data_IF_553584769141
#
_entry.id   IF_553584769141
#
_cell.length_a   1.000
_cell.length_b   1.000
_cell.length_c   1.000
_cell.angle_alpha   90.00
_cell.angle_beta   90.00
_cell.angle_gamma   90.00
#
_symmetry.space_group_name_H-M   'P 1'
#
loop_
_entity.id
_entity.type
_entity.pdbx_description
1 polymer ?
#
# COMPACT_ATOMS: atom_id res chain seq x y z
N UNK A 1 -17.91 -63.83 17.55
CA UNK A 1 -18.94 -63.01 18.21
C UNK A 1 -18.14 -62.52 19.13
N UNK A 2 -18.13 -60.98 18.85
CA UNK A 2 -18.80 -59.71 18.26
C UNK A 2 -18.01 -58.88 17.29
N UNK A 3 -17.99 -58.93 16.02
CA UNK A 3 -18.94 -57.14 15.72
C UNK A 3 -18.57 -56.33 16.34
N UNK A 4 -17.34 -55.61 15.29
CA UNK A 4 -17.07 -53.68 15.33
C UNK A 4 -18.46 -52.93 15.28
N UNK A 5 -17.90 -51.32 15.58
CA UNK A 5 -17.57 -50.61 14.40
C UNK A 5 -17.13 -49.51 14.84
N UNK A 6 -16.31 -48.45 14.90
CA UNK A 6 -15.70 -48.24 13.23
C UNK A 6 -15.55 -46.56 13.54
N UNK A 7 -14.32 -46.18 12.99
CA UNK A 7 -14.17 -44.77 12.76
C UNK A 7 -14.44 -43.97 11.83
N UNK A 8 -15.42 -43.60 11.76
CA UNK A 8 -16.20 -42.28 11.12
C UNK A 8 -14.89 -40.84 11.39
N UNK A 9 -14.21 -40.87 10.26
CA UNK A 9 -13.32 -39.19 10.33
C UNK A 9 -14.42 -38.91 9.94
N UNK A 10 -15.31 -38.05 10.60
CA UNK A 10 -16.39 -36.75 10.02
C UNK A 10 -15.10 -35.79 9.89
N UNK A 11 -14.84 -35.10 8.90
CA UNK A 11 -14.78 -33.62 8.49
C UNK A 11 -15.78 -33.13 8.83
N UNK A 12 -15.38 -32.60 10.07
CA UNK A 12 -15.90 -31.16 10.60
C UNK A 12 -15.36 -29.80 9.68
N UNK A 13 -16.06 -29.34 9.09
CA UNK A 13 -16.00 -28.08 7.99
C UNK A 13 -16.68 -26.48 9.19
N UNK A 14 -14.88 -26.28 9.67
CA UNK A 14 -14.99 -25.48 10.59
C UNK A 14 -15.24 -24.14 9.08
N UNK A 15 -16.87 -23.67 9.59
CA UNK A 15 -17.10 -22.28 9.26
C UNK A 15 -16.86 -21.57 10.23
N UNK A 16 -16.06 -20.62 9.78
CA UNK A 16 -15.21 -19.68 11.14
C UNK A 16 -16.44 -18.74 10.21
N UNK A 17 -17.84 -18.40 11.24
CA UNK A 17 -18.79 -17.49 10.71
C UNK A 17 -18.01 -16.15 11.87
N UNK A 18 -17.31 -15.36 10.65
CA UNK A 18 -17.18 -13.74 11.54
C UNK A 18 -18.56 -13.33 12.11
N UNK A 19 -18.72 -13.17 13.82
CA UNK A 19 -20.20 -12.65 14.06
C UNK A 19 -19.92 -10.99 13.89
N UNK A 20 -20.61 -10.81 12.65
CA UNK A 20 -21.11 -9.69 12.68
C UNK A 20 -22.44 -9.07 14.35
N UNK A 21 -21.18 -8.01 14.78
CA UNK A 21 -21.76 -6.49 15.24
C UNK A 21 -23.02 -7.21 16.49
N UNK A 22 -22.55 -6.72 17.60
CA UNK A 22 -23.21 -6.47 18.96
C UNK A 22 -22.21 -5.56 19.72
N UNK A 23 -21.63 -4.20 19.24
CA UNK A 23 -21.45 -3.74 20.17
C UNK A 23 -22.60 -3.14 20.67
N UNK A 24 -22.48 -3.10 22.19
CA UNK A 24 -23.66 -2.72 22.76
C UNK A 24 -23.70 -1.19 22.63
N UNK A 25 -24.59 -0.52 22.12
CA UNK A 25 -25.23 0.96 21.90
C UNK A 25 -24.76 1.46 23.64
N UNK A 26 -23.69 1.97 23.35
CA UNK A 26 -23.06 3.46 24.73
C UNK A 26 -24.66 3.83 24.48
N UNK A 27 -25.01 3.85 25.61
CA UNK A 27 -26.12 5.12 25.94
C UNK A 27 -25.32 6.22 26.36
N UNK A 28 -26.09 7.36 25.72
CA UNK A 28 -25.51 8.53 25.20
C UNK A 28 -24.86 9.00 26.86
N UNK A 29 -23.58 9.36 26.85
CA UNK A 29 -23.26 9.64 28.31
C UNK A 29 -24.10 11.22 28.57
N UNK A 30 -24.72 11.03 30.09
CA UNK A 30 -25.49 11.93 30.51
C UNK A 30 -24.51 12.95 30.31
N UNK A 31 -24.86 14.18 30.12
CA UNK A 31 -23.78 15.28 29.97
C UNK A 31 -23.58 15.66 31.45
N UNK A 32 -21.82 15.13 31.23
CA UNK A 32 -20.78 15.62 32.21
C UNK A 32 -20.38 16.44 31.88
N UNK A 33 -20.62 17.85 33.14
CA UNK A 33 -20.03 19.33 33.01
C UNK A 33 -18.15 19.05 32.70
N UNK A 34 -17.98 19.48 31.69
CA UNK A 34 -16.28 19.02 31.94
C UNK A 34 -15.74 19.89 32.84
N UNK A 35 -14.65 19.25 33.45
CA UNK A 35 -14.27 19.71 34.79
C UNK A 35 -12.99 21.13 34.19
N UNK A 36 -12.54 20.99 33.13
CA UNK A 36 -12.26 22.43 32.13
C UNK A 36 -12.90 22.66 30.97
N UNK A 37 -13.39 24.22 31.31
CA UNK A 37 -14.27 24.76 29.56
C UNK A 37 -13.55 25.71 29.11
N UNK A 38 -12.96 25.68 28.03
CA UNK A 38 -12.04 26.59 27.14
C UNK A 38 -13.64 26.80 25.94
N UNK A 39 -14.07 27.96 26.00
CA UNK A 39 -15.44 28.38 24.95
C UNK A 39 -14.96 29.98 24.52
N UNK A 40 -14.95 30.05 22.97
CA UNK A 40 -14.68 31.23 22.76
C UNK A 40 -13.04 31.65 22.76
N UNK A 41 -12.08 31.01 23.31
CA UNK A 41 -10.67 31.72 24.14
C UNK A 41 -10.00 31.78 23.13
N UNK A 42 -9.21 32.71 23.06
CA UNK A 42 -8.34 33.21 22.17
C UNK A 42 -6.62 33.32 22.85
N UNK A 43 -6.48 32.56 22.48
CA UNK A 43 -5.00 32.05 23.22
C UNK A 43 -3.37 32.11 22.15
N UNK A 44 -2.33 33.27 23.15
CA UNK A 44 -1.58 33.38 22.06
C UNK A 44 -0.33 33.02 23.19
N UNK A 45 0.47 32.19 23.22
CA UNK A 45 1.96 32.01 23.39
C UNK A 45 3.27 32.22 22.91
N UNK A 46 4.30 32.64 23.14
CA UNK A 46 5.17 32.88 22.40
C UNK A 46 6.41 32.16 22.77
N UNK A 47 6.48 31.87 24.22
CA UNK A 47 7.65 31.03 24.78
C UNK A 47 7.99 29.80 24.50
N UNK A 48 8.97 29.30 24.56
CA UNK A 48 9.16 27.94 24.63
C UNK A 48 8.72 27.18 25.73
N UNK A 49 8.33 25.84 25.52
CA UNK A 49 8.03 24.91 26.22
C UNK A 49 6.24 25.08 26.66
N UNK A 50 5.80 26.23 26.66
CA UNK A 50 4.75 27.10 26.75
C UNK A 50 3.38 26.25 26.09
N UNK A 51 3.08 25.56 26.62
CA UNK A 51 1.83 25.25 25.47
C UNK A 51 0.54 26.09 25.84
N UNK A 52 -0.26 26.56 24.55
CA UNK A 52 -1.14 27.26 24.79
C UNK A 52 -2.49 27.06 25.82
N UNK A 53 -3.21 25.55 25.81
CA UNK A 53 -3.76 25.03 26.45
C UNK A 53 -2.82 23.53 27.16
N UNK A 54 -2.74 23.51 28.62
CA UNK A 54 -2.13 22.79 29.53
C UNK A 54 -2.86 21.69 30.12
N UNK A 55 -3.06 20.42 30.14
CA UNK A 55 -4.29 19.22 30.91
C UNK A 55 -3.16 18.51 31.20
N UNK A 56 -2.66 18.35 32.73
CA UNK A 56 -2.57 17.62 33.34
C UNK A 56 -2.71 17.08 34.43
N UNK A 57 -3.99 17.10 34.97
CA UNK A 57 -4.64 16.57 36.04
C UNK A 57 -5.28 14.89 35.11
N UNK A 58 -5.50 14.01 36.23
CA UNK A 58 -5.93 12.59 35.84
C UNK A 58 -7.05 12.20 36.27
N UNK A 59 -8.00 11.82 35.66
CA UNK A 59 -9.29 11.37 35.31
C UNK A 59 -10.44 12.42 35.13
N UNK A 60 -9.86 13.50 34.17
CA UNK A 60 -10.48 14.79 34.20
C UNK A 60 -11.04 14.88 32.62
N UNK A 61 -11.93 15.56 32.63
CA UNK A 61 -12.62 15.86 31.12
C UNK A 61 -12.49 17.15 30.85
N UNK A 62 -11.73 18.01 29.72
CA UNK A 62 -11.63 19.02 29.17
C UNK A 62 -12.39 19.23 27.60
N UNK A 63 -12.80 20.69 27.86
CA UNK A 63 -13.62 20.65 26.36
C UNK A 63 -12.99 21.96 26.03
N UNK A 64 -12.88 22.27 24.76
CA UNK A 64 -12.52 22.95 23.77
C UNK A 64 -13.40 23.32 22.55
N UNK A 65 -14.08 24.44 22.63
CA UNK A 65 -15.44 24.91 21.81
C UNK A 65 -14.64 26.40 21.16
N UNK A 66 -15.10 26.57 20.07
CA UNK A 66 -15.45 27.78 19.27
C UNK A 66 -13.53 28.69 19.20
N UNK A 67 -12.86 28.48 20.06
CA UNK A 67 -11.47 28.41 20.51
C UNK A 67 -10.54 28.72 19.08
N UNK A 68 -9.37 30.04 19.28
CA UNK A 68 -8.19 30.20 18.98
C UNK A 68 -6.86 30.01 19.36
N UNK A 69 -5.96 29.14 19.43
CA UNK A 69 -4.87 28.98 20.08
C UNK A 69 -3.64 29.14 18.56
N UNK A 70 -2.61 30.61 19.51
CA UNK A 70 -1.45 30.47 18.73
C UNK A 70 -0.47 29.96 19.64
N UNK A 71 0.49 29.66 19.15
CA UNK A 71 1.60 28.90 19.86
C UNK A 71 3.67 29.38 18.60
N UNK A 72 4.24 30.30 19.36
CA UNK A 72 5.32 30.22 18.79
C UNK A 72 6.61 30.13 19.41
N UNK A 73 6.38 29.59 20.49
CA UNK A 73 7.77 28.80 21.02
C UNK A 73 8.26 27.07 20.19
N UNK A 74 9.76 26.90 20.78
CA UNK A 74 9.59 25.52 20.19
C UNK A 74 9.07 24.52 21.42
N UNK A 75 8.50 23.36 20.79
CA UNK A 75 8.09 22.70 21.96
C UNK A 75 6.72 23.08 22.53
N UNK A 76 6.11 24.38 21.88
CA UNK A 76 5.14 25.31 22.60
C UNK A 76 3.46 24.46 21.58
N UNK A 77 3.26 23.25 22.17
CA UNK A 77 2.15 22.73 21.72
C UNK A 77 1.03 23.64 21.38
N UNK A 78 -0.14 23.61 20.73
CA UNK A 78 -1.38 24.30 20.59
C UNK A 78 -2.17 23.82 21.93
N UNK A 79 -2.31 22.34 22.37
CA UNK A 79 -3.05 21.93 23.43
C UNK A 79 -2.17 20.67 23.71
N UNK A 80 -1.78 20.51 25.21
CA UNK A 80 -1.12 19.54 25.29
C UNK A 80 -1.57 18.21 26.43
N UNK A 81 -1.55 17.61 26.67
CA UNK A 81 -2.71 16.58 27.31
C UNK A 81 -1.57 15.89 28.19
N UNK A 82 -1.52 15.70 28.84
CA UNK A 82 -0.33 14.96 29.75
C UNK A 82 -0.54 13.91 30.85
N UNK A 83 -2.15 14.27 31.44
CA UNK A 83 -2.45 12.95 32.03
C UNK A 83 -2.85 11.81 31.92
N UNK A 84 -3.22 11.26 32.95
CA UNK A 84 -3.59 9.66 32.96
C UNK A 84 -5.26 10.08 32.93
N UNK A 85 -5.63 8.70 32.34
CA UNK A 85 -7.15 8.76 32.09
C UNK A 85 -8.00 9.60 32.04
N UNK A 86 -7.62 10.93 31.22
CA UNK A 86 -8.31 11.66 30.89
C UNK A 86 -9.16 12.57 29.70
N UNK A 87 -10.29 12.96 29.66
CA UNK A 87 -10.85 12.96 28.24
C UNK A 87 -10.74 14.65 27.82
N UNK A 88 -10.62 14.24 26.51
CA UNK A 88 -10.35 15.51 25.65
C UNK A 88 -11.26 15.82 24.39
N UNK A 89 -12.42 16.69 24.86
CA UNK A 89 -13.10 17.34 23.46
C UNK A 89 -12.74 18.42 22.79
N UNK A 90 -12.43 18.58 21.73
CA UNK A 90 -12.44 19.81 20.72
C UNK A 90 -13.67 19.73 19.69
N UNK A 91 -13.84 20.99 19.23
CA UNK A 91 -15.06 21.24 18.57
C UNK A 91 -14.87 22.67 18.19
N UNK A 92 -15.19 23.16 16.71
CA UNK A 92 -15.06 24.14 15.76
C UNK A 92 -13.79 25.01 16.58
N UNK A 93 -12.90 24.43 16.29
CA UNK A 93 -11.34 25.09 16.97
C UNK A 93 -10.33 25.07 15.91
N UNK A 94 -9.71 26.17 16.29
CA UNK A 94 -8.38 26.59 15.59
C UNK A 94 -6.92 26.51 16.06
N UNK A 95 -6.04 25.74 15.71
CA UNK A 95 -4.85 25.39 16.46
C UNK A 95 -3.77 26.12 15.48
N UNK A 96 -2.78 27.17 15.67
CA UNK A 96 -1.58 27.10 14.69
C UNK A 96 -0.16 27.05 15.32
N UNK A 97 0.65 26.16 15.45
CA UNK A 97 1.64 26.45 16.09
C UNK A 97 2.87 26.42 14.91
N UNK A 98 3.97 27.06 15.18
CA UNK A 98 4.94 28.02 14.37
C UNK A 98 5.98 27.27 14.96
N UNK A 99 6.86 27.28 16.25
CA UNK A 99 8.04 26.50 16.60
C UNK A 99 8.45 25.00 16.30
N UNK A 100 9.64 25.05 15.92
CA UNK A 100 9.92 23.20 16.17
C UNK A 100 9.85 22.24 17.25
N UNK A 101 9.55 21.26 16.80
CA UNK A 101 8.88 20.58 17.92
C UNK A 101 7.52 20.97 18.54
N UNK A 102 6.45 22.09 18.15
CA UNK A 102 5.73 22.76 18.47
C UNK A 102 4.05 21.57 17.83
N UNK A 103 3.79 20.89 18.65
CA UNK A 103 2.49 19.91 17.92
C UNK A 103 1.47 20.33 18.30
N UNK A 104 0.25 20.80 17.31
CA UNK A 104 -0.97 21.25 17.40
C UNK A 104 -1.65 20.70 18.68
N UNK A 105 -2.01 19.04 18.64
CA UNK A 105 -2.35 18.78 19.38
C UNK A 105 -1.48 17.63 20.21
N UNK A 106 -1.49 17.36 21.54
CA UNK A 106 -0.71 16.53 21.70
C UNK A 106 -1.05 15.71 22.79
N UNK A 107 -1.50 14.50 22.85
CA UNK A 107 -1.51 13.29 23.65
C UNK A 107 -0.76 12.38 24.28
N UNK A 108 -0.57 13.06 25.28
CA UNK A 108 1.42 12.39 25.32
C UNK A 108 1.18 11.86 27.00
N UNK A 109 0.09 11.74 28.06
CA UNK A 109 -0.06 10.48 28.90
C UNK A 109 -0.86 9.52 29.01
N UNK A 110 -0.81 8.64 29.78
CA UNK A 110 -1.50 7.58 30.30
C UNK A 110 -3.12 7.08 29.70
N UNK A 111 -3.71 6.31 28.81
CA UNK A 111 -4.81 6.30 28.80
C UNK A 111 -5.66 7.20 28.39
N UNK A 112 -5.43 8.16 27.83
CA UNK A 112 -5.85 9.49 27.39
C UNK A 112 -6.80 9.23 26.16
N UNK A 113 -7.97 9.80 25.86
CA UNK A 113 -9.39 9.90 25.33
C UNK A 113 -8.92 11.12 24.24
N UNK A 114 -9.31 11.30 23.05
CA UNK A 114 -9.87 12.26 22.28
C UNK A 114 -10.78 12.12 21.71
N UNK A 115 -11.62 13.33 21.46
CA UNK A 115 -12.81 13.77 20.31
C UNK A 115 -12.13 15.02 19.75
N UNK A 116 -11.73 15.21 18.31
CA UNK A 116 -11.51 16.45 17.73
C UNK A 116 -12.92 16.82 16.62
N UNK A 117 -13.80 17.78 16.57
CA UNK A 117 -14.60 17.70 15.73
C UNK A 117 -14.20 18.89 14.97
N UNK A 118 -14.52 19.31 13.52
CA UNK A 118 -15.10 20.62 12.97
C UNK A 118 -14.01 22.01 13.23
N UNK A 119 -12.29 21.12 13.09
CA UNK A 119 -11.33 21.73 13.75
C UNK A 119 -10.62 21.75 12.95
N UNK A 120 -10.07 22.78 13.14
CA UNK A 120 -8.00 23.10 11.88
C UNK A 120 -7.44 23.38 12.71
N UNK A 121 -6.21 22.69 12.48
CA UNK A 121 -4.79 22.21 13.37
C UNK A 121 -3.86 22.54 11.90
N UNK A 122 -3.00 23.71 12.12
CA UNK A 122 -1.64 24.22 11.12
C UNK A 122 -0.29 24.23 12.06
N UNK A 123 0.23 23.59 11.83
CA UNK A 123 2.11 22.89 12.26
C UNK A 123 3.23 23.66 10.93
N UNK A 124 4.33 24.90 11.80
CA UNK A 124 5.10 25.35 10.84
C UNK A 124 6.27 24.86 10.70
N UNK A 125 6.87 24.36 12.36
CA UNK A 125 7.82 24.07 12.42
C UNK A 125 8.26 22.59 12.23
N UNK A 126 10.03 22.32 12.17
CA UNK A 126 10.19 20.80 11.80
C UNK A 126 10.04 19.85 13.27
N UNK A 127 9.33 18.73 12.56
CA UNK A 127 8.63 17.57 13.42
C UNK A 127 7.49 18.13 14.39
N UNK A 128 6.94 19.08 13.93
CA UNK A 128 5.76 19.51 14.46
C UNK A 128 4.80 18.94 13.60
N UNK A 129 4.18 17.74 14.69
CA UNK A 129 2.57 17.26 14.10
C UNK A 129 1.32 18.05 14.31
N UNK A 130 0.61 17.83 13.60
CA UNK A 130 -1.11 18.47 13.67
C UNK A 130 -1.33 17.59 15.25
N UNK A 131 -1.13 15.85 14.30
CA UNK A 131 -2.28 15.47 16.14
C UNK A 131 -0.65 14.47 16.33
N UNK A 132 -0.41 14.27 17.75
CA UNK A 132 1.02 13.53 18.20
C UNK A 132 0.14 12.88 19.58
N UNK A 133 0.00 11.50 19.19
CA UNK A 133 -0.34 10.45 19.86
C UNK A 133 0.74 9.64 20.59
N UNK A 134 0.25 9.14 21.99
CA UNK A 134 1.46 8.22 23.07
C UNK A 134 0.62 7.60 24.00
N UNK A 135 1.18 6.59 24.45
CA UNK A 135 0.97 6.47 25.95
C UNK A 135 -0.67 5.45 26.03
N UNK A 136 -0.79 4.93 25.01
CA UNK A 136 -2.46 4.54 24.61
C UNK A 136 -3.34 5.18 24.74
N UNK A 137 -2.99 6.41 23.99
CA UNK A 137 -4.39 7.17 23.16
C UNK A 137 -5.12 6.69 22.72
N UNK A 138 -6.15 6.67 22.94
CA UNK A 138 -7.60 6.70 21.78
C UNK A 138 -8.32 8.17 21.49
N UNK A 139 -8.15 8.37 20.22
CA UNK A 139 -8.59 9.52 19.83
C UNK A 139 -9.34 9.37 18.48
N UNK A 140 -10.02 9.82 18.49
CA UNK A 140 -11.30 10.10 17.31
C UNK A 140 -11.37 11.43 16.65
N UNK A 141 -11.31 11.74 15.60
CA UNK A 141 -11.39 12.87 14.42
C UNK A 141 -12.22 13.03 13.59
N UNK A 142 -13.11 13.96 12.94
CA UNK A 142 -13.88 13.86 12.34
C UNK A 142 -14.19 15.21 12.20
N UNK A 143 -14.46 15.34 9.98
CA UNK A 143 -14.50 16.39 9.83
C UNK A 143 -13.48 17.60 10.34
N UNK A 144 -12.22 17.06 10.34
CA UNK A 144 -11.04 18.25 10.65
C UNK A 144 -10.04 18.53 9.37
N UNK A 145 -9.69 19.96 9.68
CA UNK A 145 -8.60 20.04 8.34
C UNK A 145 -6.72 19.96 9.22
N UNK A 146 -6.08 19.12 8.95
CA UNK A 146 -4.82 19.31 9.18
C UNK A 146 -3.23 19.43 8.18
N UNK A 147 -2.95 20.76 8.70
CA UNK A 147 -1.80 21.46 7.67
C UNK A 147 -0.73 21.02 8.19
N UNK A 148 0.20 20.19 7.60
CA UNK A 148 1.91 20.31 8.21
C UNK A 148 2.78 20.70 6.96
N UNK A 149 3.75 22.06 7.26
CA UNK A 149 4.98 22.27 6.68
C UNK A 149 6.37 21.87 6.85
N UNK A 150 6.72 22.14 7.83
CA UNK A 150 7.76 21.62 8.52
C UNK A 150 8.88 20.14 7.78
N UNK A 151 10.03 20.22 8.11
CA UNK A 151 10.60 18.81 8.01
C UNK A 151 10.01 17.75 8.92
N UNK A 152 9.86 16.68 8.42
CA UNK A 152 9.44 15.56 9.29
C UNK A 152 7.95 15.30 10.58
N UNK A 153 7.13 16.69 9.53
CA UNK A 153 6.23 16.76 10.33
C UNK A 153 4.91 16.08 10.07
N UNK A 154 5.12 15.00 10.38
CA UNK A 154 3.26 14.15 9.98
C UNK A 154 2.22 14.93 10.43
N UNK A 155 1.20 14.99 9.54
CA UNK A 155 0.09 15.42 9.86
C UNK A 155 -0.36 14.61 11.44
N UNK A 156 -0.67 13.42 11.41
CA UNK A 156 -0.66 12.51 12.80
C UNK A 156 0.42 11.35 12.69
N UNK A 157 0.73 11.74 13.79
CA UNK A 157 1.97 10.73 14.61
C UNK A 157 1.38 9.81 15.89
N UNK A 158 1.24 8.61 15.23
CA UNK A 158 0.44 7.05 16.57
C UNK A 158 1.49 6.47 16.82
N UNK A 159 1.94 6.80 18.35
CA UNK A 159 3.03 5.94 18.90
C UNK A 159 2.18 4.95 20.10
N UNK A 160 3.37 3.72 19.98
CA UNK A 160 3.08 3.01 20.85
C UNK A 160 1.73 1.61 20.57
N UNK A 161 0.71 1.52 21.49
CA UNK A 161 -0.48 1.36 21.32
C UNK A 161 -1.84 2.15 20.96
N UNK A 162 -1.40 3.33 20.88
CA UNK A 162 -2.24 4.62 20.60
C UNK A 162 -3.03 4.45 19.47
N UNK A 163 -4.16 4.40 19.40
CA UNK A 163 -5.35 4.62 18.44
C UNK A 163 -5.74 5.99 17.90
N UNK A 164 -5.69 6.01 16.37
CA UNK A 164 -6.54 7.21 16.16
C UNK A 164 -8.18 6.16 15.32
N UNK A 165 -8.73 6.43 15.19
CA UNK A 165 -10.00 7.02 14.40
C UNK A 165 -10.73 8.07 13.51
N UNK A 166 -10.15 7.95 12.11
CA UNK A 166 -10.48 9.33 11.06
C UNK A 166 -11.42 9.13 10.27
N UNK A 167 -12.15 10.41 10.43
CA UNK A 167 -13.53 10.43 9.28
C UNK A 167 -13.77 11.31 9.03
N UNK A 168 -14.29 11.70 6.98
CA UNK A 168 -14.89 12.26 7.13
C UNK A 168 -13.52 13.82 6.79
N UNK A 169 -11.73 13.88 6.57
CA UNK A 169 -11.21 14.88 7.23
C UNK A 169 -10.16 14.96 5.90
N UNK A 170 -9.42 16.02 5.85
CA UNK A 170 -8.46 16.49 4.93
C UNK A 170 -7.11 16.67 5.65
N UNK A 171 -5.91 16.27 5.44
CA UNK A 171 -4.34 15.77 6.17
C UNK A 171 -3.52 16.45 4.43
N UNK A 172 -2.79 17.67 4.57
CA UNK A 172 -1.92 18.02 3.88
C UNK A 172 -0.82 18.10 4.55
N UNK A 173 0.33 17.66 3.69
CA UNK A 173 2.05 18.06 4.48
C UNK A 173 2.25 18.29 3.28
N UNK A 174 3.47 19.52 3.10
CA UNK A 174 4.51 19.54 2.47
C UNK A 174 5.79 19.82 2.75
N UNK A 175 5.98 19.19 4.11
CA UNK A 175 7.61 18.99 4.23
C UNK A 175 8.44 17.99 3.86
N UNK A 176 10.07 17.93 3.17
CA UNK A 176 10.44 17.04 3.46
C UNK A 176 10.02 15.58 4.31
N UNK A 177 9.65 14.22 3.80
CA UNK A 177 9.47 13.61 5.11
C UNK A 177 8.18 14.03 5.97
N UNK A 178 7.61 14.48 5.62
CA UNK A 178 6.20 15.13 6.43
C UNK A 178 5.02 13.59 6.06
N UNK A 179 4.87 12.78 6.74
CA UNK A 179 3.75 11.65 6.34
C UNK A 179 2.36 12.38 6.52
N UNK A 180 1.31 11.30 5.76
CA UNK A 180 0.11 12.04 6.71
C UNK A 180 -0.38 11.35 7.64
N UNK A 181 -0.19 10.04 7.62
CA UNK A 181 -0.56 9.36 8.65
C UNK A 181 0.80 8.57 8.91
N UNK A 182 1.18 8.78 10.05
CA UNK A 182 2.09 7.31 10.44
C UNK A 182 2.01 7.08 12.09
N UNK A 183 2.44 5.08 11.56
CA UNK A 183 1.77 4.29 12.91
C UNK A 183 3.16 4.24 13.18
N UNK A 184 3.71 3.85 14.46
CA UNK A 184 4.44 3.21 14.77
C UNK A 184 4.47 2.68 16.28
N UNK A 185 4.15 0.77 16.52
CA UNK A 185 3.90 0.49 17.59
C UNK A 185 5.49 0.25 18.30
N UNK A 186 5.70 -0.46 19.36
CA UNK A 186 6.53 -0.35 19.99
C UNK A 186 6.59 -1.94 20.50
N UNK A 187 5.67 -3.09 20.67
CA UNK A 187 6.32 -4.51 20.47
C UNK A 187 4.70 -4.73 19.95
N UNK A 188 4.79 -6.21 19.85
CA UNK A 188 3.52 -7.29 19.47
C UNK A 188 2.65 -7.15 20.44
N UNK A 189 2.48 -6.27 21.83
CA UNK A 189 1.85 -6.38 22.89
C UNK A 189 1.27 -4.71 22.96
N UNK A 190 2.24 -3.67 22.36
CA UNK A 190 1.69 -2.36 22.07
C UNK A 190 1.91 -1.87 20.64
N UNK A 191 0.45 -2.09 19.62
CA UNK A 191 0.57 -2.32 18.47
C UNK A 191 -0.27 -0.68 18.25
N UNK A 192 0.12 0.13 17.52
CA UNK A 192 -0.49 1.30 16.90
C UNK A 192 -1.32 1.04 16.11
N UNK A 193 -2.41 1.71 16.05
CA UNK A 193 -3.58 1.33 15.04
C UNK A 193 -3.99 2.86 14.18
N UNK A 194 -4.50 2.70 13.07
CA UNK A 194 -5.33 4.13 12.34
C UNK A 194 -6.23 3.00 11.62
N UNK A 195 -7.81 3.61 12.17
CA UNK A 195 -8.53 3.37 11.79
C UNK A 195 -8.98 4.51 10.43
N UNK A 196 -9.09 4.69 9.17
CA UNK A 196 -9.36 6.28 8.59
C UNK A 196 -10.38 5.37 7.26
N UNK A 197 -11.61 6.81 7.23
CA UNK A 197 -12.97 6.08 6.81
C UNK A 197 -13.35 8.05 6.09
N UNK A 198 -13.21 7.80 4.88
CA UNK A 198 -13.91 8.88 3.79
C UNK A 198 -12.81 10.40 4.05
N UNK A 199 -11.71 9.95 3.84
CA UNK A 199 -10.51 10.75 3.64
C UNK A 199 -9.75 11.17 3.53
N UNK A 200 -9.54 12.39 2.52
CA UNK A 200 -8.26 12.90 1.83
C UNK A 200 -6.74 12.84 2.06
N UNK A 201 -5.68 12.67 1.83
CA UNK A 201 -4.20 12.64 2.43
C UNK A 201 -3.77 13.07 1.16
N UNK A 202 -3.03 14.27 1.15
CA UNK A 202 -2.16 14.93 -0.04
C UNK A 202 -0.50 15.53 0.83
N UNK A 203 0.25 14.49 0.22
CA UNK A 203 2.05 15.23 0.81
C UNK A 203 2.47 15.28 -0.47
N UNK A 204 2.96 16.81 -0.24
CA UNK A 204 4.03 17.27 -1.28
C UNK A 204 5.57 17.17 -1.48
N UNK A 205 5.67 16.60 0.00
CA UNK A 205 7.48 16.81 0.42
C UNK A 205 7.90 15.46 -0.60
N UNK A 206 9.03 15.66 -0.74
CA UNK A 206 10.69 14.99 -0.79
C UNK A 206 10.33 13.65 -0.09
N UNK A 207 10.01 12.36 -0.11
CA UNK A 207 10.24 11.16 0.52
C UNK A 207 8.57 11.02 1.69
N UNK A 208 7.90 12.11 1.33
CA UNK A 208 6.57 12.07 2.11
C UNK A 208 5.71 10.50 1.59
N UNK A 209 4.99 10.22 2.55
CA UNK A 209 4.59 9.19 2.76
C UNK A 209 2.89 9.57 3.13
N UNK A 210 2.21 8.93 2.27
CA UNK A 210 0.64 9.29 2.74
C UNK A 210 0.05 8.30 4.17
N UNK A 211 0.26 7.17 3.84
CA UNK A 211 0.26 6.29 5.29
C UNK A 211 1.28 5.36 5.37
N UNK A 212 2.29 5.40 6.30
CA UNK A 212 2.97 5.25 6.72
C UNK A 212 2.99 4.04 7.87
N UNK A 213 2.85 2.75 8.00
CA UNK A 213 2.47 1.53 9.12
C UNK A 213 3.78 0.88 9.13
N UNK A 214 4.40 1.51 10.02
CA UNK A 214 5.45 0.84 10.70
C UNK A 214 5.56 0.59 12.19
N UNK A 215 6.61 -1.07 11.64
CA UNK A 215 6.63 -1.91 13.35
C UNK A 215 5.23 -2.06 14.23
N UNK A 216 5.15 -2.86 14.28
CA UNK A 216 3.62 -3.03 15.01
C UNK A 216 2.79 -2.30 14.78
N UNK A 217 2.31 -1.82 13.49
CA UNK A 217 1.63 -1.09 13.60
C UNK A 217 0.16 -1.99 12.11
N UNK A 218 -0.52 -1.35 12.72
CA UNK A 218 -2.36 -1.57 11.74
C UNK A 218 -2.80 -0.58 10.81
N UNK A 219 -3.33 -0.36 9.78
CA UNK A 219 -4.31 0.86 9.37
C UNK A 219 -5.45 -0.35 8.06
N UNK A 220 -6.38 0.51 8.80
CA UNK A 220 -7.49 -0.23 7.92
C UNK A 220 -7.81 1.71 7.51
N UNK A 221 -8.33 1.05 5.92
CA UNK A 221 -8.92 2.63 4.88
C UNK A 221 -9.92 1.93 4.38
N UNK A 222 -11.05 2.76 4.44
CA UNK A 222 -12.12 2.90 3.73
C UNK A 222 -12.50 4.15 2.97
N UNK A 223 -12.36 3.95 1.54
CA UNK A 223 -13.08 5.15 0.87
C UNK A 223 -12.22 6.59 0.75
N UNK A 224 -10.80 5.82 1.51
CA UNK A 224 -9.73 6.83 1.30
C UNK A 224 -9.00 7.08 0.05
N UNK A 225 -8.89 8.45 -0.01
CA UNK A 225 -7.58 9.34 -1.10
C UNK A 225 -6.73 9.79 -0.64
N UNK A 226 -5.94 8.66 -1.57
CA UNK A 226 -4.21 9.57 -0.88
C UNK A 226 -3.78 10.15 -2.58
N UNK A 227 -3.20 11.40 -2.29
CA UNK A 227 -2.06 12.17 -3.40
C UNK A 227 -0.88 12.31 -2.90
N UNK A 228 0.04 12.00 -3.58
CA UNK A 228 1.38 12.03 -3.23
C UNK A 228 2.48 12.83 -4.58
N UNK A 229 2.88 13.94 -4.04
CA UNK A 229 3.75 13.91 -5.01
C UNK A 229 5.14 14.25 -5.63
N UNK A 230 5.59 14.40 -4.30
CA UNK A 230 7.07 14.72 -4.24
C UNK A 230 8.17 13.28 -4.53
N UNK A 231 9.32 13.68 -4.81
CA UNK A 231 10.44 12.45 -5.54
C UNK A 231 10.57 11.31 -4.19
N UNK A 232 10.64 10.12 -4.62
CA UNK A 232 10.22 8.93 -3.85
C UNK A 232 9.74 9.03 -2.46
N UNK A 233 8.44 10.05 -3.03
CA UNK A 233 7.19 9.74 -1.89
C UNK A 233 6.04 8.91 -2.26
N UNK A 234 5.53 7.76 -1.38
CA UNK A 234 4.63 6.72 -1.60
C UNK A 234 3.35 6.45 -1.32
N UNK A 235 2.40 5.95 -1.70
CA UNK A 235 0.96 6.47 -1.34
C UNK A 235 0.69 5.89 0.15
N UNK A 236 0.97 4.42 0.61
CA UNK A 236 1.03 3.57 1.55
C UNK A 236 2.05 3.11 1.72
N UNK A 237 3.04 2.71 2.95
CA UNK A 237 4.49 2.18 2.61
C UNK A 237 3.91 0.89 4.54
N UNK A 238 4.49 -0.22 4.15
CA UNK A 238 4.49 -1.30 5.05
C UNK A 238 5.69 -1.61 5.30
N UNK A 239 6.84 -1.12 6.05
CA UNK A 239 8.05 -1.78 6.16
C UNK A 239 8.59 -3.19 6.63
N UNK A 240 7.42 -3.65 7.41
CA UNK A 240 8.26 -4.52 8.41
C UNK A 240 7.27 -5.92 8.88
N UNK A 241 7.34 -7.03 9.20
CA UNK A 241 6.55 -8.02 9.25
C UNK A 241 5.35 -8.23 10.42
N UNK A 242 5.73 -7.41 11.11
CA UNK A 242 4.54 -7.41 12.26
C UNK A 242 3.67 -6.40 12.01
N UNK A 243 3.79 -5.43 10.73
CA UNK A 243 2.80 -4.27 9.82
C UNK A 243 1.62 -4.76 9.43
N UNK A 244 0.79 -4.15 9.14
CA UNK A 244 -0.15 -4.67 8.52
C UNK A 244 -1.50 -3.49 7.63
N UNK A 245 -1.49 -3.37 6.34
CA UNK A 245 -2.62 -2.24 5.63
C UNK A 245 -4.23 -3.74 5.47
N UNK A 246 -5.07 -3.10 5.97
CA UNK A 246 -6.64 -3.58 5.29
C UNK A 246 -6.78 -2.31 4.40
N UNK A 247 -7.38 -2.71 3.39
CA UNK A 247 -8.17 -1.08 2.73
C UNK A 247 -9.16 -1.63 1.52
N UNK A 248 -9.93 -1.26 1.99
CA UNK A 248 -11.08 -1.14 0.97
C UNK A 248 -12.00 0.33 0.15
N UNK A 249 -11.67 0.18 -0.98
CA UNK A 249 -12.01 1.54 -1.94
C UNK A 249 -10.62 2.74 -1.76
N UNK A 250 -9.84 1.83 -1.58
CA UNK A 250 -8.75 2.61 -1.41
C UNK A 250 -8.22 3.38 -3.14
N UNK A 251 -8.13 4.79 -2.96
CA UNK A 251 -7.57 5.43 -4.48
C UNK A 251 -6.36 6.27 -4.29
N UNK A 252 -5.11 6.09 -4.54
CA UNK A 252 -3.79 6.24 -4.34
C UNK A 252 -3.64 7.12 -5.77
N UNK A 253 -2.80 7.89 -5.88
CA UNK A 253 -2.31 8.53 -6.56
C UNK A 253 -1.12 9.30 -6.22
N UNK A 254 0.10 8.74 -7.42
CA UNK A 254 1.77 9.18 -7.13
C UNK A 254 1.80 9.53 -8.39
N UNK A 255 2.86 10.71 -8.09
CA UNK A 255 3.44 11.72 -9.31
C UNK A 255 5.02 11.87 -9.28
N UNK A 256 5.58 11.16 -8.26
CA UNK A 256 6.80 11.69 -7.67
C UNK A 256 8.00 10.22 -8.65
N UNK A 257 9.06 10.92 -9.26
CA UNK A 257 10.10 10.03 -9.70
C UNK A 257 10.43 8.87 -8.41
N UNK A 258 10.33 7.63 -8.62
CA UNK A 258 10.57 6.52 -7.91
C UNK A 258 9.58 6.18 -6.94
N UNK A 259 8.62 6.99 -7.23
CA UNK A 259 7.08 6.77 -6.16
C UNK A 259 5.94 5.54 -6.34
N UNK A 260 5.82 5.04 -5.37
CA UNK A 260 5.41 3.64 -5.27
C UNK A 260 3.79 3.77 -4.84
N UNK A 261 2.76 3.42 -5.08
CA UNK A 261 1.35 3.43 -5.09
C UNK A 261 1.25 2.39 -3.53
N UNK A 262 1.55 1.34 -2.91
CA UNK A 262 1.60 0.86 -2.08
C UNK A 262 2.59 -0.50 -1.86
N UNK A 263 3.03 0.19 -1.31
CA UNK A 263 4.86 -0.82 -0.81
C UNK A 263 4.70 -1.16 0.36
N UNK A 264 4.83 -2.87 0.46
CA UNK A 264 4.92 -3.76 1.04
C UNK A 264 6.21 -4.31 1.29
N UNK A 265 7.22 -4.27 2.28
CA UNK A 265 8.65 -4.78 2.44
C UNK A 265 8.49 -5.28 3.82
N UNK A 266 9.66 -6.38 3.71
CA UNK A 266 10.25 -7.16 4.39
C UNK A 266 9.39 -8.11 5.46
N UNK A 267 8.24 -8.84 4.69
CA UNK A 267 7.56 -9.96 5.36
C UNK A 267 6.29 -9.35 5.76
N UNK A 268 6.26 -8.14 5.31
CA UNK A 268 4.72 -7.74 5.74
C UNK A 268 3.57 -7.95 4.60
N UNK A 269 2.22 -7.51 4.99
CA UNK A 269 0.91 -7.78 4.46
C UNK A 269 0.16 -6.71 4.23
N UNK A 270 -0.48 -6.80 3.27
CA UNK A 270 -1.08 -5.52 2.62
C UNK A 270 -2.41 -6.50 1.67
N UNK A 271 -3.70 -5.75 2.09
CA UNK A 271 -4.50 -6.50 1.71
C UNK A 271 -5.40 -5.39 0.80
N UNK A 272 -5.99 -5.43 -0.38
CA UNK A 272 -6.68 -4.11 -1.09
C UNK A 272 -8.08 -4.99 -1.73
N UNK A 273 -9.35 -4.24 -1.58
CA UNK A 273 -10.80 -4.73 -2.02
C UNK A 273 -11.18 -3.28 -2.34
N UNK A 274 -11.45 -3.43 -3.86
CA UNK A 274 -11.52 -2.26 -4.59
C UNK A 274 -10.76 -0.87 -4.51
N UNK A 275 -11.04 -0.12 -5.63
CA UNK A 275 -10.43 1.06 -5.58
C UNK A 275 -9.46 1.11 -6.63
N UNK A 276 -8.52 2.50 -6.48
CA UNK A 276 -7.90 2.56 -8.10
C UNK A 276 -6.36 2.76 -7.66
N UNK A 277 -5.30 2.72 -8.15
CA UNK A 277 -3.90 2.85 -7.72
C UNK A 277 -3.35 3.13 -9.35
N UNK A 278 -2.86 4.58 -9.37
CA UNK A 278 -2.43 5.38 -10.33
C UNK A 278 -1.00 5.80 -9.92
N UNK A 279 -0.15 6.13 -10.97
CA UNK A 279 1.28 5.70 -11.25
C UNK A 279 2.23 6.69 -12.15
N UNK A 280 2.17 7.71 -11.81
CA UNK A 280 2.63 8.83 -13.60
C UNK A 280 4.36 8.92 -13.23
N UNK A 281 4.83 9.02 -11.88
CA UNK A 281 6.22 9.12 -11.87
C UNK A 281 7.00 8.12 -12.70
N UNK A 282 8.44 8.83 -13.14
CA UNK A 282 9.24 7.64 -13.70
C UNK A 282 9.92 6.48 -12.80
N UNK A 283 10.09 5.46 -13.07
CA UNK A 283 10.81 4.41 -12.21
C UNK A 283 9.45 4.21 -11.10
N UNK A 284 8.41 4.04 -11.73
CA UNK A 284 7.05 4.10 -10.66
C UNK A 284 6.53 2.55 -10.42
N UNK A 285 6.36 2.15 -9.26
CA UNK A 285 5.40 1.03 -9.33
C UNK A 285 3.87 1.74 -8.79
N UNK A 286 3.02 0.86 -9.34
CA UNK A 286 1.66 0.98 -8.40
C UNK A 286 1.46 0.01 -7.19
N UNK A 287 2.46 -1.50 -7.40
CA UNK A 287 2.07 -2.41 -6.36
C UNK A 287 3.76 -2.92 -6.19
N UNK A 288 4.44 -3.04 -4.80
CA UNK A 288 5.21 -3.38 -4.95
C UNK A 288 5.31 -4.42 -3.30
N UNK A 289 5.40 -5.49 -3.86
CA UNK A 289 6.12 -6.75 -3.02
C UNK A 289 7.11 -7.12 -2.77
N UNK A 290 8.64 -6.88 -1.96
CA UNK A 290 9.54 -7.11 -1.96
C UNK A 290 9.92 -8.05 -0.51
N UNK A 291 11.01 -8.68 -0.55
CA UNK A 291 11.96 -9.60 0.88
C UNK A 291 10.61 -10.27 1.73
N UNK A 292 9.84 -11.39 0.78
CA UNK A 292 8.96 -12.34 1.29
C UNK A 292 7.62 -11.42 1.37
N UNK A 293 7.55 -10.16 0.95
CA UNK A 293 6.10 -10.10 1.77
C UNK A 293 4.99 -10.46 0.78
N UNK A 294 3.68 -10.06 0.99
CA UNK A 294 2.62 -10.74 0.57
C UNK A 294 1.63 -9.20 0.27
N UNK A 295 0.62 -9.03 -1.37
CA UNK A 295 0.36 -8.20 -1.16
C UNK A 295 -0.86 -9.03 -2.26
N UNK A 296 -2.21 -8.91 -1.30
CA UNK A 296 -3.82 -9.16 -1.67
C UNK A 296 -4.40 -8.35 -2.42
N UNK A 297 -4.65 -7.98 -4.00
CA UNK A 297 -5.62 -6.99 -4.58
C UNK A 297 -6.44 -7.71 -5.14
N UNK A 298 -8.05 -7.05 -4.76
CA UNK A 298 -9.48 -7.58 -5.52
C UNK A 298 -9.42 -6.12 -5.48
N UNK A 299 -10.43 -6.54 -7.26
CA UNK A 299 -11.59 -5.36 -7.37
C UNK A 299 -11.06 -4.03 -7.73
N UNK A 300 -9.44 -4.02 -8.36
CA UNK A 300 -8.45 -3.28 -8.73
C UNK A 300 -8.86 -2.45 -10.16
N UNK A 301 -8.53 -1.27 -10.14
CA UNK A 301 -7.93 0.12 -11.25
C UNK A 301 -6.71 0.34 -10.95
N UNK A 302 -5.79 -0.44 -11.81
CA UNK A 302 -4.27 0.01 -11.71
C UNK A 302 -3.64 0.63 -12.81
N UNK A 303 -3.34 1.89 -12.74
CA UNK A 303 -3.27 2.68 -13.90
C UNK A 303 -1.32 3.77 -13.88
N UNK A 304 -0.66 3.01 -14.69
CA UNK A 304 1.02 3.19 -14.77
C UNK A 304 1.04 3.95 -16.04
N UNK A 305 2.21 4.81 -15.62
CA UNK A 305 2.95 5.94 -16.68
C UNK A 305 3.88 5.06 -17.46
N UNK A 306 4.72 5.94 -18.14
CA UNK A 306 6.01 5.56 -18.75
C UNK A 306 7.50 5.30 -17.82
N UNK A 307 7.81 4.14 -18.17
CA UNK A 307 9.16 3.62 -17.34
C UNK A 307 8.57 2.76 -16.12
N UNK A 308 6.70 2.64 -15.68
CA UNK A 308 6.66 2.97 -14.46
C UNK A 308 6.40 0.52 -14.56
N UNK A 309 6.36 0.36 -13.69
CA UNK A 309 5.94 -1.00 -13.23
C UNK A 309 4.10 -1.25 -12.49
N UNK A 310 3.56 -2.02 -13.10
CA UNK A 310 2.14 -2.47 -12.67
C UNK A 310 2.35 -2.90 -11.05
N UNK A 311 2.36 -4.31 -11.58
CA UNK A 311 2.88 -4.63 -10.15
C UNK A 311 4.43 -5.36 -10.11
N UNK A 312 4.85 -5.49 -9.12
CA UNK A 312 6.18 -6.08 -8.85
C UNK A 312 6.53 -6.58 -7.49
N UNK A 313 6.58 -8.01 -7.87
CA UNK A 313 7.18 -8.81 -6.89
C UNK A 313 8.99 -9.16 -6.56
N UNK A 314 9.65 -9.15 -5.44
CA UNK A 314 10.78 -9.81 -5.21
C UNK A 314 11.52 -9.87 -4.28
N UNK A 315 11.83 -10.93 -4.26
CA UNK A 315 13.10 -11.65 -3.03
C UNK A 315 12.17 -12.65 -2.73
N UNK A 316 11.37 -13.66 -2.97
CA UNK A 316 10.31 -14.49 -2.54
C UNK A 316 9.21 -13.82 -2.10
N UNK A 317 8.44 -12.61 -2.69
CA UNK A 317 7.11 -12.12 -2.32
C UNK A 317 6.46 -12.68 -3.41
N UNK A 318 5.00 -12.79 -2.95
CA UNK A 318 3.92 -13.21 -3.65
C UNK A 318 3.07 -11.59 -3.68
N UNK A 319 2.59 -11.35 -4.60
CA UNK A 319 1.36 -10.77 -5.13
C UNK A 319 0.33 -11.47 -5.92
N UNK A 320 -1.01 -11.31 -5.34
CA UNK A 320 -2.29 -12.27 -5.34
C UNK A 320 -3.47 -11.59 -6.23
N UNK A 321 -3.74 -11.27 -7.11
CA UNK A 321 -4.87 -10.23 -7.75
C UNK A 321 -6.35 -10.91 -8.31
N UNK A 322 -7.05 -10.68 -8.06
CA UNK A 322 -8.41 -11.11 -8.31
C UNK A 322 -9.08 -9.89 -8.79
N UNK A 323 -10.01 -10.58 -10.28
CA UNK A 323 -10.75 -8.98 -10.93
C UNK A 323 -9.91 -7.24 -11.32
N UNK A 324 -8.87 -7.54 -11.59
CA UNK A 324 -7.40 -6.43 -11.81
C UNK A 324 -7.97 -6.11 -12.80
N UNK A 325 -7.82 -4.68 -13.37
CA UNK A 325 -7.76 -3.94 -14.38
C UNK A 325 -6.47 -3.20 -14.18
N UNK A 326 -5.56 -3.58 -15.03
CA UNK A 326 -4.19 -2.67 -15.33
C UNK A 326 -4.22 -1.99 -16.78
N UNK A 327 -4.23 -0.95 -16.93
CA UNK A 327 -3.49 -0.38 -18.12
C UNK A 327 -2.47 1.02 -18.09
N UNK A 328 -2.07 0.77 -19.64
CA UNK A 328 -0.88 2.09 -19.70
C UNK A 328 -0.95 2.54 -20.84
N UNK A 329 -0.69 3.10 -21.69
CA UNK A 329 -0.46 3.71 -22.88
C UNK A 329 1.06 3.39 -23.13
N UNK A 330 1.84 4.03 -22.51
CA UNK A 330 3.32 3.84 -22.61
C UNK A 330 4.08 2.89 -22.12
N UNK A 331 5.51 3.11 -22.44
CA UNK A 331 6.50 1.92 -22.40
C UNK A 331 6.46 1.46 -20.83
N UNK A 332 5.92 0.40 -20.02
CA UNK A 332 5.50 -0.18 -19.07
C UNK A 332 6.18 -1.48 -19.11
N UNK A 333 6.42 -2.14 -17.71
CA UNK A 333 6.25 -3.64 -17.56
C UNK A 333 4.68 -3.45 -16.75
N UNK A 334 4.16 -4.58 -17.06
CA UNK A 334 2.62 -5.37 -16.00
C UNK A 334 3.27 -5.72 -15.18
N UNK A 335 2.98 -6.81 -15.06
CA UNK A 335 3.45 -7.75 -14.12
C UNK A 335 4.58 -8.38 -13.91
N UNK A 336 5.16 -8.40 -12.50
CA UNK A 336 6.96 -8.29 -13.00
C UNK A 336 7.22 -9.08 -11.86
N UNK A 337 7.34 -10.80 -11.81
CA UNK A 337 7.92 -11.61 -10.43
C UNK A 337 9.79 -11.59 -11.09
N UNK A 338 10.27 -11.47 -9.81
CA UNK A 338 11.70 -11.33 -9.84
C UNK A 338 12.25 -12.24 -8.13
N UNK A 339 13.17 -12.91 -8.66
CA UNK A 339 14.27 -13.74 -7.35
C UNK A 339 13.38 -14.71 -6.66
N UNK A 340 12.73 -15.89 -7.54
CA UNK A 340 11.85 -16.74 -6.77
C UNK A 340 10.79 -16.20 -6.23
N UNK A 341 10.04 -14.98 -6.40
CA UNK A 341 8.65 -14.23 -6.60
C UNK A 341 7.36 -15.04 -6.81
N UNK A 342 6.58 -14.65 -6.80
CA UNK A 342 5.70 -15.12 -7.72
C UNK A 342 4.00 -14.23 -7.62
N UNK A 343 4.00 -14.13 -8.91
CA UNK A 343 2.37 -13.01 -9.17
C UNK A 343 1.41 -14.03 -9.86
N UNK A 344 0.08 -14.19 -8.56
CA UNK A 344 -0.72 -15.14 -9.14
C UNK A 344 -2.12 -14.20 -9.84
N UNK A 345 -2.50 -13.97 -10.94
CA UNK A 345 -3.43 -13.04 -11.19
C UNK A 345 -5.05 -13.81 -11.86
N UNK A 346 -5.72 -13.92 -11.71
CA UNK A 346 -7.18 -13.70 -11.94
C UNK A 346 -8.05 -13.22 -12.34
N UNK A 347 -9.32 -13.67 -13.16
CA UNK A 347 -10.39 -12.91 -13.83
C UNK A 347 -9.80 -11.44 -13.67
N UNK A 348 -9.01 -11.13 -14.76
CA UNK A 348 -8.33 -9.57 -14.70
C UNK A 348 -7.57 -9.40 -15.94
N UNK A 349 -7.70 -8.13 -16.83
CA UNK A 349 -7.26 -7.58 -17.72
C UNK A 349 -6.14 -6.45 -17.79
N UNK A 350 -4.95 -6.57 -18.62
CA UNK A 350 -3.82 -6.06 -18.84
C UNK A 350 -3.45 -5.51 -20.37
N UNK A 351 -4.22 -3.75 -20.39
CA UNK A 351 -4.09 -3.11 -21.85
C UNK A 351 -3.01 -2.45 -21.93
N UNK A 352 -2.21 -3.11 -22.25
CA UNK A 352 -0.09 -2.20 -22.37
C UNK A 352 -0.30 -1.92 -23.53
N UNK A 353 -0.82 -0.63 -24.22
CA UNK A 353 -0.28 -0.43 -25.31
C UNK A 353 0.53 0.31 -26.20
N UNK A 354 1.48 0.37 -25.36
CA UNK A 354 2.52 1.43 -25.22
C UNK A 354 3.49 0.48 -25.71
N UNK A 355 4.77 1.41 -26.94
CA UNK A 355 5.67 0.80 -27.68
C UNK A 355 6.63 0.02 -26.47
N UNK A 356 7.10 -1.11 -27.15
CA UNK A 356 7.94 -2.28 -25.83
C UNK A 356 7.37 -2.47 -24.95
N UNK A 357 6.11 -2.11 -24.86
CA UNK A 357 5.53 -2.55 -23.27
C UNK A 357 5.65 -4.08 -23.50
N UNK A 358 5.95 -3.98 -22.11
CA UNK A 358 6.11 -5.61 -21.69
C UNK A 358 5.06 -5.97 -20.43
N UNK A 359 4.13 -7.45 -20.76
CA UNK A 359 2.96 -7.24 -20.11
C UNK A 359 3.65 -8.21 -19.00
N UNK A 360 4.10 -9.66 -19.00
CA UNK A 360 4.15 -10.20 -18.09
C UNK A 360 5.89 -10.72 -18.04
N UNK A 361 6.12 -10.21 -16.85
CA UNK A 361 8.10 -10.46 -16.92
C UNK A 361 8.11 -11.75 -15.48
N UNK A 362 9.12 -12.72 -15.88
CA UNK A 362 9.43 -13.52 -14.90
C UNK A 362 11.05 -12.89 -15.13
N UNK A 363 12.01 -13.14 -13.71
CA UNK A 363 13.57 -12.63 -13.95
C UNK A 363 13.97 -13.81 -12.41
N UNK A 364 14.86 -14.55 -13.12
CA UNK A 364 15.86 -15.13 -12.39
C UNK A 364 15.17 -16.22 -10.96
N UNK A 365 14.08 -16.82 -11.33
CA UNK A 365 13.27 -17.72 -10.89
C UNK A 365 12.25 -17.19 -10.43
N UNK A 366 11.75 -16.10 -11.18
CA UNK A 366 10.07 -15.46 -10.96
C UNK A 366 8.47 -16.71 -11.45
N UNK A 367 7.84 -16.76 -10.98
CA UNK A 367 6.75 -17.09 -11.65
C UNK A 367 5.72 -16.75 -11.79
N UNK A 368 4.75 -16.75 -12.66
CA UNK A 368 3.39 -16.39 -12.83
C UNK A 368 2.79 -17.29 -12.96
N UNK A 369 1.54 -16.56 -12.37
CA UNK A 369 0.10 -17.93 -12.81
C UNK A 369 -0.95 -17.00 -13.00
N UNK A 370 -1.37 -17.90 -14.29
CA UNK A 370 -2.94 -16.60 -14.81
C UNK A 370 -4.09 -17.76 -14.91
N UNK A 371 -4.95 -17.23 -14.43
CA UNK A 371 -6.40 -17.86 -14.56
C UNK A 371 -7.44 -16.78 -15.52
N UNK A 372 -8.20 -17.27 -16.22
CA UNK A 372 -9.33 -16.15 -16.95
C UNK A 372 -8.81 -15.13 -16.79
N UNK A 373 -7.52 -14.17 -17.60
CA UNK A 373 -6.75 -13.20 -17.99
C UNK A 373 -6.78 -13.04 -19.48
N UNK A 374 -6.82 -11.65 -19.82
CA UNK A 374 -6.97 -10.90 -20.85
C UNK A 374 -5.83 -10.20 -20.77
N UNK A 375 -4.58 -10.20 -21.86
CA UNK A 375 -3.72 -9.58 -22.05
C UNK A 375 -3.40 -9.19 -23.46
N UNK A 376 -2.97 -7.62 -23.56
CA UNK A 376 -2.64 -7.13 -24.74
C UNK A 376 -1.40 -5.71 -24.57
N UNK A 377 -0.50 -6.16 -25.43
CA UNK A 377 0.89 -5.98 -25.19
C UNK A 377 0.96 -5.22 -27.00
N UNK A 378 0.41 -4.75 -27.84
CA UNK A 378 0.17 -4.91 -29.29
C UNK A 378 0.81 -3.65 -29.17
N UNK A 379 0.98 -2.55 -28.64
CA UNK A 379 2.39 -1.54 -29.18
C UNK A 379 3.67 -2.14 -29.78
N UNK A 380 4.50 -1.14 -30.76
CA UNK A 380 5.60 -1.86 -31.17
C UNK A 380 6.41 -2.09 -30.56
N UNK A 381 6.99 -3.39 -30.89
CA UNK A 381 8.02 -4.48 -30.24
C UNK A 381 7.54 -5.03 -28.89
N UNK A 382 6.28 -4.83 -28.78
CA UNK A 382 5.24 -5.24 -27.36
C UNK A 382 5.71 -7.21 -26.77
N UNK A 383 5.92 -7.14 -25.92
CA UNK A 383 5.82 -8.36 -25.40
C UNK A 383 4.82 -9.01 -24.32
N UNK A 384 4.33 -9.88 -25.02
CA UNK A 384 3.70 -10.63 -24.15
C UNK A 384 4.14 -11.38 -22.95
N UNK A 385 4.60 -12.28 -22.82
CA UNK A 385 5.22 -13.26 -21.78
C UNK A 385 6.51 -12.61 -22.06
N UNK A 386 8.01 -12.08 -20.77
CA UNK A 386 9.05 -12.45 -21.38
C UNK A 386 10.12 -12.99 -19.74
N UNK A 387 10.64 -14.10 -20.44
CA UNK A 387 11.75 -14.68 -19.55
C UNK A 387 12.76 -14.46 -19.52
N UNK A 388 13.71 -13.65 -18.05
CA UNK A 388 14.81 -13.28 -18.50
C UNK A 388 15.23 -14.40 -17.42
N UNK A 389 16.10 -15.43 -17.68
CA UNK A 389 17.28 -15.93 -16.91
C UNK A 389 18.51 -15.99 -16.88
N UNK A 390 19.44 -16.11 -15.58
CA UNK A 390 20.44 -16.59 -15.73
C UNK A 390 20.96 -17.99 -16.15
N UNK A 391 22.20 -18.61 -16.44
CA UNK A 391 22.43 -19.74 -16.14
C UNK A 391 22.26 -20.43 -15.08
N UNK A 392 21.60 -21.74 -15.45
CA UNK A 392 20.78 -22.62 -14.48
C UNK A 392 19.62 -22.55 -13.72
N UNK A 393 19.40 -21.43 -14.07
CA UNK A 393 18.04 -20.71 -13.32
C UNK A 393 16.82 -20.90 -14.29
N UNK A 394 15.81 -21.47 -13.91
CA UNK A 394 14.45 -21.21 -14.43
C UNK A 394 13.66 -20.62 -14.64
N UNK A 395 12.66 -20.14 -14.99
CA UNK A 395 11.37 -18.74 -14.86
C UNK A 395 10.19 -20.04 -15.12
N UNK A 396 9.07 -19.84 -14.50
CA UNK A 396 7.77 -20.77 -14.76
C UNK A 396 6.43 -19.11 -15.24
N UNK A 397 6.40 -20.17 -16.07
CA UNK A 397 4.39 -19.12 -16.68
C UNK A 397 3.29 -20.66 -16.51
N UNK A 398 2.59 -20.06 -15.75
CA UNK A 398 1.31 -21.02 -15.87
C UNK A 398 0.42 -20.63 -16.57
N UNK A 399 -0.30 -20.57 -17.24
CA UNK A 399 -1.14 -19.76 -18.26
C UNK A 399 -2.62 -20.90 -18.63
N UNK A 400 -3.57 -20.40 -17.91
CA UNK A 400 -4.80 -21.42 -18.32
C UNK A 400 -5.97 -20.39 -18.48
N UNK A 401 -6.64 -20.49 -19.34
CA UNK A 401 -8.27 -20.39 -19.61
C UNK A 401 -7.77 -18.59 -19.87
N UNK A 402 -7.25 -18.44 -20.28
CA UNK A 402 -6.39 -16.67 -20.40
C UNK A 402 -5.94 -16.86 -21.83
N UNK A 403 -5.78 -15.27 -22.62
CA UNK A 403 -5.58 -15.02 -23.92
C UNK A 403 -4.23 -13.66 -24.21
N UNK A 404 -3.23 -13.61 -24.69
CA UNK A 404 -2.47 -12.76 -24.84
C UNK A 404 -2.10 -12.61 -25.91
N UNK A 405 -1.84 -11.29 -26.02
CA UNK A 405 -1.88 -10.59 -27.75
C UNK A 405 -0.32 -9.91 -27.79
N UNK A 406 0.46 -10.13 -28.50
CA UNK A 406 1.10 -9.15 -28.98
C UNK A 406 1.40 -8.66 -30.25
N UNK A 407 0.28 -7.77 -31.22
CA UNK A 407 0.20 -8.38 -32.38
C UNK A 407 1.28 -7.72 -32.92
N UNK A 408 2.49 -6.57 -33.15
CA UNK A 408 3.22 -6.02 -33.45
C UNK A 408 4.29 -6.21 -32.91
N UNK A 409 4.44 -7.11 -31.94
CA UNK A 409 5.76 -7.79 -31.19
C UNK A 409 5.82 -9.29 -30.99
N UNK A 410 6.72 -9.60 -29.71
CA UNK A 410 6.90 -10.94 -29.36
C UNK A 410 5.99 -11.64 -28.67
N UNK A 411 4.97 -12.71 -28.62
CA UNK A 411 3.90 -13.27 -27.85
C UNK A 411 4.70 -13.34 -26.77
N UNK A 412 6.05 -14.49 -26.88
CA UNK A 412 6.97 -15.25 -26.15
C UNK A 412 8.11 -14.94 -26.13
N UNK A 413 9.18 -14.18 -25.32
CA UNK A 413 10.36 -13.78 -25.85
C UNK A 413 10.98 -14.72 -24.44
N UNK A 414 11.94 -15.07 -24.91
CA UNK A 414 13.22 -16.14 -23.51
C UNK A 414 13.93 -16.14 -23.77
N UNK A 415 14.96 -15.20 -22.83
CA UNK A 415 16.19 -14.30 -22.81
C UNK A 415 17.36 -15.18 -21.77
N UNK A 416 18.33 -16.08 -21.96
CA UNK A 416 19.30 -16.95 -21.14
C UNK A 416 18.49 -17.61 -19.99
N UNK A 417 19.13 -18.67 -19.45
CA UNK A 417 18.85 -19.50 -18.94
C UNK A 417 17.68 -20.28 -19.09
N UNK A 418 16.79 -20.66 -18.43
CA UNK A 418 15.95 -21.58 -18.56
C UNK A 418 14.39 -21.08 -18.75
N UNK A 419 13.17 -22.10 -18.87
CA UNK A 419 11.74 -21.05 -19.20
C UNK A 419 10.93 -22.60 -19.05
N UNK A 420 10.34 -22.53 -18.08
CA UNK A 420 9.10 -23.43 -18.32
C UNK A 420 7.62 -22.73 -18.42
N UNK A 421 7.20 -23.22 -19.33
CA UNK A 421 5.52 -22.47 -19.58
C UNK A 421 4.35 -23.40 -20.32
N UNK A 422 3.51 -23.46 -19.30
CA UNK A 422 2.59 -24.45 -19.11
C UNK A 422 1.62 -23.67 -20.04
N UNK A 423 0.89 -23.86 -20.97
CA UNK A 423 -0.62 -23.89 -21.41
C UNK A 423 -2.04 -24.57 -21.77
N UNK A 424 -2.92 -23.95 -20.87
CA UNK A 424 -3.84 -24.89 -21.15
C UNK A 424 -5.49 -24.17 -21.42
N UNK A 425 -5.83 -24.45 -22.35
CA UNK A 425 -7.12 -23.90 -22.55
C UNK A 425 -7.01 -22.33 -22.83
N UNK A 426 -5.65 -21.70 -23.75
CA UNK A 426 -5.02 -20.58 -23.67
C UNK A 426 -5.26 -19.99 -25.06
N UNK A 427 -5.23 -18.52 -25.37
CA UNK A 427 -4.75 -18.34 -26.48
C UNK A 427 -3.50 -17.18 -26.62
N UNK A 428 -2.22 -17.60 -27.41
CA UNK A 428 -1.33 -16.81 -27.37
C UNK A 428 -1.18 -16.81 -28.94
N UNK A 429 -0.76 -15.34 -29.17
CA UNK A 429 -0.62 -14.56 -30.46
C UNK A 429 0.06 -13.40 -30.37
N UNK A 430 1.48 -13.18 -31.47
CA UNK A 430 2.11 -12.27 -32.03
C UNK A 430 2.44 -12.13 -33.32
N UNK A 431 3.31 -11.26 -33.41
CA UNK A 431 4.38 -11.26 -34.82
C UNK A 431 5.07 -12.11 -34.94
N UNK A 432 5.87 -12.24 -33.95
CA UNK A 432 6.47 -13.51 -33.31
C UNK A 432 5.97 -14.09 -32.53
N UNK A 433 5.33 -15.77 -32.69
CA UNK A 433 4.89 -16.33 -31.19
C UNK A 433 6.05 -16.25 -30.72
N UNK A 434 7.16 -16.87 -31.03
CA UNK A 434 8.60 -17.27 -30.07
C UNK A 434 9.96 -16.67 -30.28
N UNK A 435 10.58 -15.70 -29.51
CA UNK A 435 11.74 -15.91 -30.03
C UNK A 435 12.74 -15.90 -28.57
N UNK A 436 13.37 -16.88 -29.07
CA UNK A 436 14.55 -17.67 -28.20
C UNK A 436 15.80 -17.20 -28.18
N UNK A 437 16.77 -16.22 -27.43
CA UNK A 437 17.93 -15.27 -27.48
C UNK A 437 18.48 -15.35 -26.37
N UNK A 438 19.88 -14.88 -26.71
CA UNK A 438 21.12 -14.86 -25.24
C UNK A 438 20.72 -13.93 -24.81
N UNK A 439 20.90 -13.93 -23.29
CA UNK A 439 20.62 -12.42 -22.37
C UNK A 439 22.14 -11.88 -22.13
N UNK A 440 21.91 -10.86 -22.48
CA UNK A 440 23.54 -10.18 -21.82
C UNK A 440 23.15 -9.94 -20.21
N UNK A 441 23.95 -10.03 -19.60
CA UNK A 441 23.68 -9.87 -18.37
C UNK A 441 24.48 -8.58 -17.07
N UNK A 442 24.82 -8.28 -16.62
CA UNK A 442 25.06 -6.93 -15.59
C UNK A 442 26.80 -7.00 -16.11
N UNK A 443 27.41 -8.02 -15.74
CA UNK A 443 28.73 -7.97 -15.86
C UNK A 443 29.22 -7.87 -17.67
N UNK A 444 28.13 -7.45 -18.77
CA UNK A 444 28.34 -7.73 -20.04
C UNK A 444 28.63 -8.88 -20.83
N UNK A 445 28.82 -10.15 -20.31
CA UNK A 445 28.93 -11.50 -21.12
C UNK A 445 27.32 -12.06 -20.89
N UNK A 446 27.60 -12.79 -21.74
CA UNK A 446 26.12 -13.08 -22.89
C UNK A 446 25.92 -14.72 -21.90
N UNK A 447 24.68 -15.00 -21.30
CA UNK A 447 24.12 -15.98 -21.18
C UNK A 447 23.29 -16.67 -22.34
N UNK A 448 23.60 -17.82 -22.50
CA UNK A 448 22.98 -18.79 -23.50
C UNK A 448 21.59 -19.27 -23.09
N UNK A 449 20.38 -19.57 -24.05
CA UNK A 449 19.33 -19.92 -23.78
C UNK A 449 19.43 -21.43 -23.40
N UNK A 450 19.48 -21.87 -22.29
CA UNK A 450 19.04 -23.47 -21.84
C UNK A 450 18.07 -24.10 -22.15
N UNK A 451 17.32 -24.88 -20.77
CA UNK A 451 16.03 -25.35 -21.08
C UNK A 451 14.74 -24.74 -21.42
N UNK A 452 14.58 -24.63 -22.58
CA UNK A 452 13.12 -24.26 -23.11
C UNK A 452 11.80 -25.02 -23.16
N UNK A 453 11.38 -25.30 -22.15
CA UNK A 453 10.14 -26.14 -22.49
C UNK A 453 8.96 -25.58 -22.46
N UNK A 454 7.90 -25.63 -23.50
CA UNK A 454 6.53 -25.29 -23.61
C UNK A 454 5.99 -26.03 -23.82
N UNK A 455 4.79 -26.53 -22.92
CA UNK A 455 3.70 -27.03 -23.16
C UNK A 455 2.14 -26.79 -23.54
N UNK A 456 1.60 -26.73 -24.32
CA UNK A 456 0.24 -26.81 -24.43
C UNK A 456 -0.95 -27.40 -24.64
N UNK A 457 -1.68 -27.31 -24.06
CA UNK A 457 -2.99 -28.50 -24.26
C UNK A 457 -4.73 -27.83 -24.56
N UNK A 458 -5.15 -27.93 -25.55
CA UNK A 458 -6.26 -27.37 -26.25
C UNK A 458 -6.14 -25.78 -26.01
N UNK A 459 -4.68 -25.23 -26.53
CA UNK A 459 -4.40 -23.89 -26.70
C UNK A 459 -4.04 -23.47 -27.39
N UNK A 460 -3.89 -22.27 -28.55
CA UNK A 460 -4.01 -22.21 -29.71
C UNK A 460 -3.04 -20.72 -29.92
N UNK A 461 -1.80 -21.12 -30.96
CA UNK A 461 -0.45 -20.62 -30.65
C UNK A 461 -0.79 -19.73 -31.93
N UNK A 462 -0.26 -18.73 -32.22
CA UNK A 462 -0.34 -18.16 -33.85
C UNK A 462 1.28 -16.93 -33.53
N UNK A 463 1.74 -17.01 -34.63
CA UNK A 463 2.81 -16.17 -34.95
C UNK A 463 4.19 -16.74 -35.78
N UNK A 464 4.99 -16.21 -36.25
CA UNK A 464 6.71 -16.87 -36.23
C UNK A 464 7.53 -17.73 -35.11
N UNK A 465 8.41 -18.56 -35.95
CA UNK A 465 9.07 -18.73 -34.45
C UNK A 465 10.33 -18.52 -34.63
N UNK A 466 11.41 -17.93 -33.94
CA UNK A 466 12.63 -17.63 -34.00
C UNK A 466 13.36 -18.02 -32.79
N UNK A 467 14.25 -19.03 -33.08
CA UNK A 467 15.11 -19.43 -31.83
C UNK A 467 16.77 -19.99 -31.77
N UNK A 468 17.68 -19.00 -31.46
CA UNK A 468 18.61 -19.40 -31.26
C UNK A 468 18.80 -19.72 -29.70
N UNK A 469 18.75 -20.96 -29.87
CA UNK A 469 18.39 -21.94 -27.95
C UNK A 469 20.20 -23.22 -28.50
N UNK A 470 20.25 -23.51 -27.63
CA UNK A 470 21.15 -24.86 -27.24
C UNK A 470 20.19 -25.96 -27.55
N UNK A 471 19.11 -26.14 -26.79
CA UNK A 471 18.04 -26.92 -26.71
C UNK A 471 16.81 -26.33 -26.61
N UNK A 472 15.86 -26.28 -27.70
CA UNK A 472 14.34 -26.33 -27.30
C UNK A 472 12.84 -27.09 -27.52
N UNK A 473 11.97 -27.80 -26.79
CA UNK A 473 11.23 -28.32 -26.94
C UNK A 473 9.96 -27.42 -26.86
N UNK A 474 9.06 -28.08 -28.42
CA UNK A 474 7.56 -27.41 -27.98
C UNK A 474 6.92 -28.69 -27.98
N UNK A 475 6.21 -29.06 -26.91
CA UNK A 475 5.33 -30.12 -26.62
C UNK A 475 3.42 -29.76 -26.81
N UNK A 476 3.32 -30.04 -28.27
CA UNK A 476 1.68 -29.59 -28.17
C UNK A 476 0.97 -30.74 -27.80
N UNK A 477 -0.06 -30.66 -27.09
CA UNK A 477 -0.90 -31.91 -26.96
C UNK A 477 -2.59 -31.20 -27.42
N UNK A 478 -3.28 -32.26 -28.26
CA UNK A 478 -4.54 -32.12 -28.20
C UNK A 478 -5.55 -32.55 -26.86
#
# INVERSE_FOLDING_TARGET
MLRAPGYLLSLSASLVVFACDQRPALAAPSPLVADLVFDGAVVNSTADNRPGIAIAGSNLSALITDSTVTTAGQLSHGTSLTGTGTALAIRGSAFTTLGDLAHGVNVAGSNNAGELSDSTVSTRGDNAFALSLQGSADVQADRVTLDTTGQFSSAINVLDDSVITLSNSELQTSGRSAHGLYLLGANSGQRAQGVVENTTIRTTGDKAIGVNVNRNATATLTGTHIVTTGANAFGVWVPDPDSQLVATDLSVETQGNGAIGVFAQRGSYASLDGGQVQTTGRLAYALYAGNASIIDGRNLSLQVGAGSVGAFASDGSQINLDNVQLSSTETTLGLAAYSGSTITARNSTLQLNGDAARALQANNGGTLHLDHVAVTADGQNGMGLQSLATAGVSNTFAIHNSSISAAKGRAISVQGGSATINLSDSQISGQTLLAVEKRQIADGSWVDSQDIQISASRSHLVGAIESDALNAELQLRD
#
